data_IF_965713841805
#
_entry.id   IF_965713841805
#
_cell.length_a   1.000
_cell.length_b   1.000
_cell.length_c   1.000
_cell.angle_alpha   90.00
_cell.angle_beta   90.00
_cell.angle_gamma   90.00
#
_symmetry.space_group_name_H-M   'P 1'
#
loop_
_entity.id
_entity.type
_entity.pdbx_description
1 polymer ?
#
# COMPACT_ATOMS: atom_id res chain seq x y z
N UNK A 1 -13.97 -3.64 28.93
CA UNK A 1 -14.18 -2.17 29.27
C UNK A 1 -13.04 -1.10 29.17
N UNK A 2 -12.32 -0.98 28.38
CA UNK A 2 -10.96 -0.07 28.28
C UNK A 2 -11.05 1.58 28.69
N UNK A 3 -10.66 1.95 29.59
CA UNK A 3 -10.59 3.30 29.77
C UNK A 3 -8.84 4.05 29.72
N UNK A 4 -8.95 4.68 28.65
CA UNK A 4 -7.59 5.25 27.99
C UNK A 4 -7.35 6.48 28.32
N UNK A 5 -6.33 6.81 28.98
CA UNK A 5 -5.91 7.94 29.70
C UNK A 5 -5.70 9.15 28.28
N UNK A 6 -5.76 10.31 28.07
CA UNK A 6 -5.24 11.22 27.27
C UNK A 6 -4.52 12.42 27.36
N UNK A 7 -2.99 12.30 27.03
CA UNK A 7 -2.36 13.51 27.92
C UNK A 7 -2.43 14.67 26.51
N UNK A 8 -2.88 15.83 27.37
CA UNK A 8 -2.65 16.76 26.13
C UNK A 8 -1.22 17.25 25.92
N UNK A 9 -0.85 18.16 25.26
CA UNK A 9 0.72 18.34 24.64
C UNK A 9 1.12 18.72 26.25
N UNK A 10 0.51 20.15 26.89
CA UNK A 10 1.16 20.75 27.91
C UNK A 10 1.42 19.54 29.07
N UNK A 11 0.45 18.31 29.38
CA UNK A 11 0.80 17.79 30.26
C UNK A 11 1.50 16.48 30.22
N UNK A 12 1.51 16.18 28.65
CA UNK A 12 2.86 14.95 28.45
C UNK A 12 4.36 15.66 28.59
N UNK A 13 4.26 17.08 28.16
CA UNK A 13 5.37 17.61 28.43
C UNK A 13 6.32 17.90 29.49
N UNK A 14 4.88 18.18 30.61
CA UNK A 14 5.43 18.82 31.68
C UNK A 14 5.32 17.39 32.61
N UNK A 15 5.31 16.11 32.17
CA UNK A 15 5.25 14.84 33.25
C UNK A 15 6.17 14.19 32.12
N UNK A 16 6.82 13.96 31.69
CA UNK A 16 7.88 13.07 30.62
C UNK A 16 8.83 14.34 30.14
N UNK A 17 8.61 15.89 30.23
CA UNK A 17 10.53 16.67 30.10
C UNK A 17 10.83 16.28 28.22
N UNK A 18 9.44 15.77 28.03
CA UNK A 18 9.48 15.42 26.23
C UNK A 18 9.02 16.50 25.56
N UNK A 19 10.01 16.64 24.03
CA UNK A 19 8.88 17.67 23.11
C UNK A 19 8.10 17.13 22.32
N UNK A 20 7.17 18.51 21.38
CA UNK A 20 6.34 18.21 20.62
C UNK A 20 6.59 17.06 19.76
N UNK A 21 7.71 16.52 19.17
CA UNK A 21 7.89 15.37 18.13
C UNK A 21 7.20 13.89 19.09
N UNK A 22 7.80 13.54 20.40
CA UNK A 22 7.95 12.65 21.05
C UNK A 22 6.47 12.97 21.25
N UNK A 23 5.75 13.63 21.36
CA UNK A 23 3.84 13.68 22.20
C UNK A 23 3.35 13.49 20.65
N UNK A 24 3.34 13.91 19.47
CA UNK A 24 3.26 13.18 18.30
C UNK A 24 2.96 11.52 18.05
N UNK A 25 4.57 11.50 18.40
CA UNK A 25 4.40 10.05 18.11
C UNK A 25 4.32 8.89 19.40
N UNK A 26 3.79 9.43 20.61
CA UNK A 26 2.92 9.15 21.88
C UNK A 26 1.17 8.90 20.92
N UNK A 27 1.09 10.19 20.25
CA UNK A 27 -0.92 10.20 19.86
C UNK A 27 -0.18 8.56 18.76
N UNK A 28 0.51 8.54 17.95
CA UNK A 28 0.18 7.57 16.88
C UNK A 28 0.48 6.28 17.84
N UNK A 29 1.16 5.89 18.57
CA UNK A 29 1.57 4.36 19.43
C UNK A 29 0.25 4.38 19.82
N UNK A 30 -0.28 5.34 20.38
CA UNK A 30 -1.65 5.02 21.20
C UNK A 30 -2.83 4.74 20.04
N UNK A 31 -2.36 5.49 19.21
CA UNK A 31 -4.11 5.35 18.19
C UNK A 31 -3.79 3.90 17.82
N UNK A 32 -2.24 3.31 17.27
CA UNK A 32 -2.16 1.66 16.94
C UNK A 32 -2.30 0.77 17.77
N UNK A 33 -2.35 1.23 19.03
CA UNK A 33 -2.26 -0.02 20.11
C UNK A 33 -4.06 -0.13 20.93
N UNK A 34 -4.75 0.87 20.35
CA UNK A 34 -5.93 1.04 20.59
C UNK A 34 -6.72 0.59 19.18
N UNK A 35 -6.34 0.51 18.09
CA UNK A 35 -6.82 -0.13 16.66
C UNK A 35 -6.34 -2.19 16.81
N UNK A 36 -5.18 -1.92 17.00
CA UNK A 36 -5.23 -3.56 17.29
C UNK A 36 -5.80 -4.25 18.21
N UNK A 37 -6.15 -3.50 19.29
CA UNK A 37 -7.00 -3.66 20.55
C UNK A 37 -8.29 -3.99 20.26
N UNK A 38 -9.26 -3.55 19.16
CA UNK A 38 -10.20 -3.15 19.10
C UNK A 38 -10.83 -4.80 17.84
N UNK A 39 -9.64 -4.79 17.22
CA UNK A 39 -9.04 -5.85 16.00
C UNK A 39 -9.15 -6.94 16.97
N UNK A 40 -8.59 -7.30 18.28
CA UNK A 40 -8.43 -8.60 18.52
C UNK A 40 -9.43 -8.82 19.31
N UNK A 41 -10.27 -7.83 19.93
CA UNK A 41 -11.30 -7.85 21.16
C UNK A 41 -12.01 -7.19 21.23
N UNK A 42 -13.42 -7.47 21.84
CA UNK A 42 -14.77 -7.02 21.31
C UNK A 42 -15.15 -5.87 22.88
N UNK A 43 -14.07 -4.81 22.79
CA UNK A 43 -14.27 -4.10 23.96
C UNK A 43 -14.73 -3.00 23.27
N UNK A 44 -14.94 -2.39 24.74
CA UNK A 44 -15.56 -0.90 24.54
C UNK A 44 -14.44 -0.08 25.19
N UNK A 45 -13.90 0.73 24.08
CA UNK A 45 -12.54 2.04 24.53
C UNK A 45 -13.17 3.32 24.96
N UNK A 46 -13.32 3.60 26.14
CA UNK A 46 -13.75 5.12 27.12
C UNK A 46 -12.46 5.88 26.98
N UNK A 47 -12.61 7.06 26.14
CA UNK A 47 -11.27 8.16 26.14
C UNK A 47 -11.03 9.01 27.21
N UNK A 48 -10.32 8.94 28.18
CA UNK A 48 -10.43 9.85 29.71
C UNK A 48 -9.42 11.23 29.11
N UNK A 49 -9.60 12.46 28.75
CA UNK A 49 -8.92 13.06 29.28
C UNK A 49 -7.69 13.69 30.34
N UNK A 50 -6.84 13.46 30.22
CA UNK A 50 -5.84 13.70 31.19
C UNK A 50 -6.11 14.99 31.97
N UNK A 51 -6.36 14.82 33.60
CA UNK A 51 -6.69 16.19 34.24
C UNK A 51 -5.49 16.25 35.33
N UNK A 52 -4.31 16.74 35.23
CA UNK A 52 -3.20 16.73 36.63
C UNK A 52 -3.49 17.22 37.00
N UNK A 53 -4.26 18.31 37.06
CA UNK A 53 -4.47 18.45 39.27
C UNK A 53 -5.53 17.68 39.87
N UNK A 54 -6.47 17.13 38.96
CA UNK A 54 -7.62 15.83 39.70
C UNK A 54 -6.48 14.49 39.89
N UNK A 55 -5.56 14.10 38.85
CA UNK A 55 -4.62 13.04 39.08
C UNK A 55 -3.67 13.15 40.43
N UNK A 56 -3.05 14.05 40.61
CA UNK A 56 -2.42 14.62 41.84
C UNK A 56 -3.37 14.67 42.93
N UNK A 57 -4.55 15.56 42.70
CA UNK A 57 -5.62 15.22 44.16
C UNK A 57 -5.90 13.94 44.24
N UNK A 58 -6.40 13.04 43.35
CA UNK A 58 -6.65 11.40 43.66
C UNK A 58 -5.24 10.84 44.09
N UNK A 59 -4.27 10.70 43.63
CA UNK A 59 -2.94 10.02 43.85
C UNK A 59 -3.08 10.29 45.56
N UNK A 60 -3.29 11.76 46.16
CA UNK A 60 -3.04 11.87 47.71
C UNK A 60 -4.08 11.14 48.38
N UNK A 61 -5.31 10.96 47.92
CA UNK A 61 -6.05 10.71 48.15
C UNK A 61 -6.02 8.94 48.82
N UNK A 62 -5.44 8.43 47.57
CA UNK A 62 -5.00 7.33 47.50
C UNK A 62 -3.58 6.46 47.62
N UNK A 63 -2.86 6.86 48.61
CA UNK A 63 -1.24 6.72 48.90
C UNK A 63 -0.65 5.48 48.66
N UNK A 64 -1.62 4.25 48.63
CA UNK A 64 -1.22 3.34 48.01
C UNK A 64 -0.72 2.96 46.45
N UNK A 65 -1.21 3.74 45.75
CA UNK A 65 -0.64 3.84 44.68
C UNK A 65 0.72 4.60 44.81
N UNK A 66 1.97 4.27 43.79
CA UNK A 66 2.76 5.22 43.11
C UNK A 66 2.74 5.75 42.30
N UNK A 67 2.96 7.10 41.87
CA UNK A 67 3.10 7.84 40.02
C UNK A 67 3.75 7.20 39.50
N UNK A 68 3.02 6.46 38.81
CA UNK A 68 3.43 5.83 37.15
C UNK A 68 2.11 5.34 36.27
N UNK A 69 2.58 4.72 35.36
CA UNK A 69 1.36 4.22 34.48
C UNK A 69 0.19 3.65 34.64
N UNK A 70 0.69 2.56 35.57
CA UNK A 70 -0.19 2.06 36.38
C UNK A 70 -1.34 2.68 37.41
N UNK A 71 -1.00 3.54 38.06
CA UNK A 71 -1.95 4.66 38.83
C UNK A 71 -2.71 5.59 37.54
N UNK A 72 -2.01 6.14 37.01
CA UNK A 72 -2.81 6.90 36.12
C UNK A 72 -3.64 6.12 34.86
N UNK A 73 -3.74 4.81 34.92
CA UNK A 73 -4.79 3.65 34.31
C UNK A 73 -5.55 3.69 35.30
N UNK A 74 -5.36 3.28 36.55
CA UNK A 74 -6.63 3.39 38.01
C UNK A 74 -6.93 4.32 37.88
N UNK A 75 -6.39 5.96 37.93
CA UNK A 75 -7.39 6.91 37.89
C UNK A 75 -8.02 7.39 36.50
N UNK A 76 -7.97 7.22 35.32
CA UNK A 76 -8.57 6.54 34.33
C UNK A 76 -10.06 5.83 33.90
N UNK A 77 -10.03 4.72 34.42
CA UNK A 77 -10.50 3.76 35.19
C UNK A 77 -11.79 3.95 36.17
N UNK A 78 -11.58 5.16 36.53
CA UNK A 78 -12.16 5.25 38.06
C UNK A 78 -13.23 6.66 37.63
N UNK A 79 -12.14 7.28 36.66
CA UNK A 79 -13.32 8.55 36.39
C UNK A 79 -14.08 8.12 35.20
N UNK A 80 -13.59 7.14 34.32
CA UNK A 80 -14.53 6.61 33.52
C UNK A 80 -15.42 5.77 33.79
N UNK A 81 -15.65 4.75 35.03
CA UNK A 81 -16.70 4.35 35.63
C UNK A 81 -17.87 5.56 36.52
N UNK A 82 -17.74 6.43 36.26
CA UNK A 82 -18.25 7.87 36.96
C UNK A 82 -18.69 8.66 36.26
N UNK A 83 -20.06 8.78 35.05
CA UNK A 83 -20.81 9.28 34.16
C UNK A 83 -20.43 11.18 34.17
N UNK A 84 -20.69 11.41 35.71
CA UNK A 84 -20.42 12.85 36.11
C UNK A 84 -19.23 12.84 36.03
N UNK A 85 -17.96 12.54 36.61
CA UNK A 85 -17.08 12.39 36.36
C UNK A 85 -16.11 12.91 35.15
N UNK A 86 -16.66 11.81 34.33
CA UNK A 86 -16.23 11.93 33.22
C UNK A 86 -17.04 13.10 32.51
N UNK A 87 -17.50 13.32 32.84
CA UNK A 87 -18.59 14.75 31.69
C UNK A 87 -17.86 16.01 32.20
N UNK A 88 -17.35 15.95 33.40
CA UNK A 88 -16.58 17.48 34.10
C UNK A 88 -15.33 17.14 33.38
N UNK A 89 -14.67 16.01 33.30
CA UNK A 89 -13.38 16.17 32.59
C UNK A 89 -13.56 16.57 31.25
N UNK A 90 -14.37 16.23 30.48
CA UNK A 90 -15.18 16.34 29.12
C UNK A 90 -14.93 17.56 28.55
N UNK A 91 -15.63 18.18 29.97
CA UNK A 91 -16.25 19.65 29.54
C UNK A 91 -15.35 20.38 29.91
N UNK A 92 -14.11 20.31 30.51
CA UNK A 92 -13.15 21.13 30.54
C UNK A 92 -11.97 20.73 29.37
N UNK A 93 -12.08 19.62 28.78
CA UNK A 93 -11.19 18.85 27.79
C UNK A 93 -11.85 18.61 26.95
N UNK A 94 -12.96 20.13 26.04
CA UNK A 94 -14.31 19.37 25.46
C UNK A 94 -13.18 18.52 23.70
N UNK A 95 -11.67 18.76 23.47
CA UNK A 95 -11.25 18.85 22.36
C UNK A 95 -10.36 17.89 22.27
N UNK A 96 -10.35 16.27 21.90
CA UNK A 96 -9.21 15.13 22.23
C UNK A 96 -8.19 15.31 21.05
N UNK A 97 -6.90 15.72 21.68
CA UNK A 97 -5.55 15.48 20.45
C UNK A 97 -5.74 14.59 19.69
N UNK A 98 -5.84 14.76 18.42
CA UNK A 98 -5.44 13.49 17.24
C UNK A 98 -4.56 13.43 16.91
N UNK A 99 -4.07 12.06 16.57
CA UNK A 99 -2.69 12.02 16.25
C UNK A 99 -2.52 11.92 14.49
N UNK A 100 -1.09 12.69 14.25
CA UNK A 100 -0.75 12.84 13.32
C UNK A 100 -0.77 11.97 12.13
N UNK A 101 -1.81 11.19 11.93
CA UNK A 101 -1.93 9.90 10.61
C UNK A 101 -1.26 10.14 9.20
N UNK A 102 -1.03 12.02 9.12
CA UNK A 102 -0.73 12.45 7.65
C UNK A 102 0.43 12.70 8.00
N UNK A 103 1.51 12.65 9.13
CA UNK A 103 2.96 11.83 9.09
C UNK A 103 3.17 10.58 9.13
N UNK A 104 2.50 9.69 9.17
CA UNK A 104 2.16 8.10 9.32
C UNK A 104 3.31 7.97 8.39
N UNK A 105 4.44 6.91 8.24
CA UNK A 105 4.70 5.87 7.42
C UNK A 105 3.87 4.82 6.76
N UNK A 106 3.38 5.01 5.41
CA UNK A 106 2.75 4.42 4.57
C UNK A 106 4.10 4.28 3.32
N UNK A 107 3.51 2.50 2.91
CA UNK A 107 4.24 2.02 1.65
C UNK A 107 3.01 1.79 1.26
N UNK A 108 2.64 1.89 -0.70
CA UNK A 108 1.81 2.02 -0.86
C UNK A 108 2.61 0.93 -2.37
N UNK A 109 2.01 0.10 -2.98
CA UNK A 109 2.41 -0.93 -4.66
C UNK A 109 1.09 -0.24 -5.49
N UNK A 110 1.99 0.27 -6.35
CA UNK A 110 1.48 0.63 -7.38
C UNK A 110 2.03 -0.28 -8.82
N UNK A 111 1.00 -1.31 -9.19
CA UNK A 111 1.04 -2.25 -10.27
C UNK A 111 0.93 -1.94 -11.72
N UNK A 112 1.85 -1.25 -12.43
CA UNK A 112 1.56 -1.61 -13.89
C UNK A 112 1.58 -2.82 -14.75
N UNK A 113 -0.11 -2.91 -14.97
CA UNK A 113 -0.75 -4.20 -15.18
C UNK A 113 -0.35 -3.83 -16.76
N UNK A 114 0.38 -5.30 -17.36
CA UNK A 114 0.88 -5.11 -18.54
C UNK A 114 0.39 -6.63 -19.28
N UNK A 115 -0.60 -6.22 -20.25
CA UNK A 115 -1.03 -7.20 -21.43
C UNK A 115 0.64 -7.92 -21.90
N UNK A 116 0.31 -9.03 -22.33
CA UNK A 116 1.51 -9.73 -23.04
C UNK A 116 1.06 -10.58 -23.56
N UNK A 117 1.17 -10.76 -25.00
CA UNK A 117 0.75 -12.06 -25.90
C UNK A 117 1.89 -12.75 -26.01
N UNK A 118 1.86 -13.90 -25.14
CA UNK A 118 3.37 -14.86 -25.58
C UNK A 118 2.59 -16.03 -26.31
N UNK A 119 3.35 -15.76 -27.59
CA UNK A 119 3.42 -16.65 -28.78
C UNK A 119 4.09 -18.60 -28.32
N UNK A 120 5.12 -18.23 -27.93
CA UNK A 120 6.21 -19.85 -27.67
C UNK A 120 6.32 -19.40 -25.60
N UNK A 121 6.37 -21.04 -25.04
CA UNK A 121 6.58 -21.45 -24.00
C UNK A 121 8.11 -20.80 -23.52
N UNK A 122 8.93 -20.69 -24.56
CA UNK A 122 10.27 -20.12 -24.55
C UNK A 122 10.50 -18.39 -24.25
N UNK A 123 9.68 -17.95 -24.22
CA UNK A 123 9.49 -16.17 -23.77
C UNK A 123 9.36 -16.24 -22.20
N UNK A 124 9.26 -17.21 -21.52
CA UNK A 124 8.47 -17.19 -19.87
C UNK A 124 10.11 -16.93 -19.59
N UNK A 125 11.35 -17.32 -19.54
CA UNK A 125 12.75 -17.23 -19.52
C UNK A 125 13.07 -15.45 -19.71
N UNK A 126 12.62 -15.22 -20.17
CA UNK A 126 12.57 -13.55 -20.88
C UNK A 126 12.13 -12.55 -19.88
N UNK A 127 10.24 -13.05 -19.55
CA UNK A 127 9.42 -11.68 -18.81
C UNK A 127 9.98 -12.28 -17.08
N UNK A 128 10.30 -13.62 -16.85
CA UNK A 128 10.69 -13.96 -15.54
C UNK A 128 12.00 -13.43 -15.08
N UNK A 129 12.93 -12.82 -15.87
CA UNK A 129 14.26 -12.56 -15.32
C UNK A 129 14.82 -10.99 -14.96
N UNK A 130 15.54 -10.87 -14.70
CA UNK A 130 16.03 -9.16 -14.10
C UNK A 130 15.76 -8.37 -15.34
N UNK A 131 14.69 -7.18 -15.07
CA UNK A 131 14.62 -6.41 -16.39
C UNK A 131 16.25 -5.43 -16.01
N UNK A 132 16.60 -4.88 -17.66
CA UNK A 132 17.86 -4.63 -17.57
C UNK A 132 17.53 -3.26 -16.56
N UNK A 133 19.20 -2.74 -15.65
CA UNK A 133 18.84 -1.86 -14.43
C UNK A 133 18.66 -0.66 -14.81
N UNK A 134 19.14 -0.27 -15.84
CA UNK A 134 19.13 1.31 -15.65
C UNK A 134 17.91 1.81 -16.35
N UNK A 135 17.23 0.37 -17.49
CA UNK A 135 15.96 1.02 -17.60
C UNK A 135 14.89 1.03 -15.95
N UNK A 136 15.08 -0.21 -15.48
CA UNK A 136 14.61 0.12 -14.09
C UNK A 136 14.30 1.48 -13.43
N UNK A 137 16.07 1.74 -13.64
CA UNK A 137 16.19 3.34 -12.56
C UNK A 137 15.87 4.46 -13.75
N UNK A 138 15.56 4.68 -14.21
CA UNK A 138 15.13 5.37 -15.23
C UNK A 138 13.48 5.51 -15.26
N UNK A 139 13.10 4.15 -15.34
CA UNK A 139 11.63 3.94 -14.47
C UNK A 139 11.19 5.04 -13.85
N UNK A 140 12.10 4.41 -12.61
CA UNK A 140 11.69 5.47 -10.93
C UNK A 140 11.68 6.59 -10.79
N UNK A 141 12.98 7.25 -11.67
CA UNK A 141 13.19 8.82 -12.10
C UNK A 141 12.15 9.45 -13.00
N UNK A 142 11.22 8.28 -13.77
CA UNK A 142 10.15 9.09 -14.32
C UNK A 142 9.29 8.97 -13.95
N UNK A 143 8.78 8.04 -12.63
CA UNK A 143 7.67 8.07 -11.85
C UNK A 143 8.22 9.44 -10.76
N UNK A 144 9.39 9.23 -10.34
CA UNK A 144 9.79 10.68 -9.33
C UNK A 144 9.33 12.32 -10.05
N UNK A 145 9.43 12.01 -11.04
CA UNK A 145 9.28 13.04 -11.91
C UNK A 145 7.61 13.65 -12.09
N UNK A 146 6.98 12.48 -12.21
CA UNK A 146 5.32 12.81 -12.49
C UNK A 146 5.11 13.11 -10.86
N UNK A 147 5.60 12.26 -10.35
CA UNK A 147 4.78 12.89 -8.22
C UNK A 147 5.68 14.26 -8.06
N UNK A 148 6.43 15.03 -9.07
CA UNK A 148 7.43 16.18 -8.56
C UNK A 148 6.76 17.17 -7.32
N UNK A 149 5.35 17.12 -7.43
CA UNK A 149 4.84 17.76 -6.75
C UNK A 149 4.97 17.30 -5.06
N UNK A 150 5.34 16.32 -4.36
CA UNK A 150 5.31 15.76 -3.34
C UNK A 150 6.93 16.16 -3.18
N UNK A 151 7.15 16.38 -1.82
CA UNK A 151 8.74 16.53 -1.38
C UNK A 151 9.34 15.44 -1.05
N UNK A 152 10.70 15.14 -0.66
CA UNK A 152 11.75 14.25 -1.34
C UNK A 152 11.76 13.33 0.28
N UNK A 153 11.65 12.58 0.51
CA UNK A 153 11.12 11.39 1.79
C UNK A 153 12.36 11.87 2.92
N UNK A 154 11.82 12.21 4.01
CA UNK A 154 12.79 12.31 5.32
C UNK A 154 12.16 11.78 6.45
N UNK A 155 13.02 11.11 7.17
CA UNK A 155 12.60 10.15 8.59
C UNK A 155 12.12 11.52 9.59
N UNK A 156 11.19 11.62 10.25
CA UNK A 156 10.77 12.56 12.26
C UNK A 156 10.69 11.68 12.99
N UNK A 157 10.55 10.42 12.96
CA UNK A 157 10.38 9.47 13.82
C UNK A 157 10.75 8.18 13.15
N UNK A 158 10.95 6.87 13.99
CA UNK A 158 10.63 5.49 13.43
C UNK A 158 9.14 5.44 12.74
N UNK A 159 7.93 6.05 13.24
CA UNK A 159 6.58 6.11 13.13
C UNK A 159 6.49 7.06 12.29
N UNK A 160 7.01 8.40 11.68
CA UNK A 160 6.72 9.44 11.57
C UNK A 160 8.02 10.18 10.19
N UNK A 161 7.27 10.34 9.09
CA UNK A 161 8.27 10.71 8.03
C UNK A 161 7.25 12.32 6.95
N UNK A 162 7.97 12.71 6.24
CA UNK A 162 7.80 13.55 5.28
C UNK A 162 7.93 13.44 4.17
N UNK A 163 7.12 13.78 3.19
CA UNK A 163 7.66 13.27 1.39
C UNK A 163 7.40 11.79 1.45
N UNK A 164 7.75 11.44 0.20
CA UNK A 164 7.85 9.91 -0.86
C UNK A 164 8.92 10.09 -0.91
N UNK A 165 9.63 8.47 -1.29
CA UNK A 165 10.51 8.07 -2.11
C UNK A 165 9.89 6.86 -3.23
N UNK A 166 10.42 6.77 -4.24
CA UNK A 166 9.67 6.13 -4.97
C UNK A 166 10.92 4.95 -5.19
N UNK A 167 10.45 3.86 -5.56
CA UNK A 167 11.42 2.82 -5.98
C UNK A 167 10.46 1.83 -7.21
N UNK A 168 11.37 1.20 -8.08
CA UNK A 168 10.79 0.57 -9.03
C UNK A 168 11.67 -1.27 -8.63
N UNK A 169 10.42 -2.16 -8.97
CA UNK A 169 10.72 -3.60 -9.07
C UNK A 169 12.05 -3.91 -10.24
N UNK A 170 13.20 -4.90 -9.32
CA UNK A 170 13.89 -5.22 -10.56
C UNK A 170 13.25 -6.63 -12.15
N UNK A 171 12.01 -7.00 -11.36
CA UNK A 171 11.32 -7.99 -12.25
C UNK A 171 10.15 -7.78 -12.26
N UNK A 172 9.44 -8.19 -12.77
CA UNK A 172 8.07 -8.52 -13.05
C UNK A 172 7.73 -9.53 -11.83
N UNK A 173 6.12 -9.23 -11.48
CA UNK A 173 5.47 -10.07 -10.35
C UNK A 173 4.12 -10.81 -11.19
N UNK A 174 4.01 -12.02 -10.69
CA UNK A 174 2.74 -12.63 -11.05
C UNK A 174 1.30 -11.80 -10.50
N UNK A 175 0.63 -11.74 -10.87
CA UNK A 175 -1.23 -11.73 -9.90
C UNK A 175 -1.17 -12.09 -9.11
N UNK A 176 -0.95 -13.65 -9.11
CA UNK A 176 -1.15 -14.26 -7.70
C UNK A 176 0.02 -14.27 -6.96
N UNK A 177 0.74 -13.52 -6.88
CA UNK A 177 1.68 -13.36 -5.90
C UNK A 177 1.84 -11.97 -5.48
N UNK A 178 1.22 -11.09 -6.40
CA UNK A 178 0.97 -9.53 -5.58
C UNK A 178 1.26 -9.52 -4.20
N UNK A 179 -0.25 -9.96 -3.21
CA UNK A 179 -0.17 -9.82 -1.65
C UNK A 179 1.19 -10.74 -1.28
N UNK A 180 2.34 -11.54 -1.72
CA UNK A 180 3.23 -12.16 -1.58
C UNK A 180 4.28 -10.98 -1.44
N UNK A 181 3.76 -10.09 -2.61
CA UNK A 181 5.35 -8.91 -2.66
C UNK A 181 5.09 -7.95 -1.89
N UNK A 182 3.68 -7.67 -1.86
CA UNK A 182 3.28 -6.18 -0.83
C UNK A 182 3.71 -6.46 0.58
N UNK A 183 3.67 -7.81 1.39
CA UNK A 183 4.08 -8.44 2.79
C UNK A 183 5.53 -8.09 2.84
N UNK A 184 6.51 -8.74 1.64
CA UNK A 184 7.96 -8.20 1.35
C UNK A 184 8.23 -6.67 1.57
N UNK A 185 7.64 -6.23 0.67
CA UNK A 185 7.88 -4.94 0.41
C UNK A 185 7.65 -4.07 1.76
N UNK A 186 6.61 -3.81 2.54
CA UNK A 186 6.50 -3.32 3.83
C UNK A 186 8.14 -3.60 4.88
N UNK A 187 8.27 -4.61 4.87
CA UNK A 187 9.69 -4.77 5.39
C UNK A 187 11.06 -4.71 5.00
N UNK A 188 10.88 -4.77 3.59
CA UNK A 188 12.38 -4.24 2.96
C UNK A 188 12.44 -2.88 2.74
N UNK A 189 11.81 -2.11 2.58
CA UNK A 189 11.29 -0.60 2.05
C UNK A 189 12.21 0.28 3.29
N UNK A 190 11.95 0.32 4.61
CA UNK A 190 12.46 0.55 5.80
C UNK A 190 13.86 0.67 6.33
N UNK A 191 15.00 -1.04 5.87
CA UNK A 191 16.10 -0.82 5.46
C UNK A 191 16.61 0.24 4.18
N UNK A 192 15.69 -0.06 3.05
CA UNK A 192 16.59 0.70 2.19
C UNK A 192 16.60 2.00 1.59
N UNK A 193 15.54 2.87 2.83
CA UNK A 193 15.34 4.11 2.91
C UNK A 193 16.54 4.65 3.34
N UNK A 194 17.58 3.85 3.69
CA UNK A 194 18.95 4.21 4.33
C UNK A 194 20.07 4.61 3.30
N UNK A 195 19.63 3.66 1.95
CA UNK A 195 21.04 3.08 1.23
C UNK A 195 20.70 3.69 0.01
N UNK A 196 19.68 4.67 -0.12
CA UNK A 196 19.76 5.63 -1.60
C UNK A 196 19.21 5.05 -2.37
N UNK A 197 18.80 3.62 -2.72
CA UNK A 197 19.08 2.87 -3.53
C UNK A 197 17.34 2.78 -3.72
N UNK A 198 17.13 3.12 -5.43
CA UNK A 198 15.82 3.64 -5.92
C UNK A 198 15.44 2.24 -7.04
N UNK A 199 15.79 0.89 -6.69
CA UNK A 199 15.82 -0.49 -7.62
C UNK A 199 15.09 -1.08 -6.43
N UNK A 200 14.62 -1.90 -5.99
CA UNK A 200 13.74 -2.83 -5.36
C UNK A 200 13.56 -4.27 -6.07
N UNK A 201 14.71 -5.25 -4.58
CA UNK A 201 14.67 -6.75 -5.49
C UNK A 201 13.39 -7.28 -5.50
N UNK A 202 13.34 -8.11 -6.36
CA UNK A 202 11.84 -9.22 -6.04
C UNK A 202 12.29 -10.41 -6.00
N UNK A 203 11.90 -10.55 -4.58
CA UNK A 203 12.23 -12.16 -4.04
C UNK A 203 11.70 -13.54 -5.18
N UNK A 204 12.33 -14.51 -4.66
CA UNK A 204 12.48 -15.67 -5.71
C UNK A 204 10.86 -16.10 -5.42
N UNK A 205 10.05 -15.90 -4.49
CA UNK A 205 9.07 -16.49 -4.52
C UNK A 205 7.81 -15.45 -5.28
N UNK A 206 8.05 -14.07 -5.52
CA UNK A 206 7.06 -13.30 -6.02
C UNK A 206 7.41 -13.07 -7.64
N UNK A 207 8.43 -14.43 -7.71
CA UNK A 207 9.26 -14.29 -9.25
C UNK A 207 8.13 -14.92 -10.55
N UNK A 208 7.40 -14.83 -11.61
CA UNK A 208 6.99 -15.26 -12.40
C UNK A 208 7.90 -16.37 -13.00
N UNK A 209 6.38 -17.87 -13.02
CA UNK A 209 7.31 -19.07 -13.27
C UNK A 209 6.31 -19.66 -14.47
N UNK A 210 6.59 -20.82 -14.94
CA UNK A 210 6.15 -21.18 -15.94
C UNK A 210 4.54 -21.74 -15.32
N UNK A 211 5.09 -22.78 -13.85
CA UNK A 211 4.41 -22.72 -13.37
C UNK A 211 3.21 -21.95 -13.02
N UNK A 212 3.36 -20.83 -12.60
CA UNK A 212 2.57 -19.56 -12.78
C UNK A 212 1.76 -19.29 -14.03
N UNK A 213 1.85 -19.68 -15.14
CA UNK A 213 1.65 -19.72 -16.31
C UNK A 213 0.89 -21.24 -17.10
N UNK A 214 1.30 -22.36 -16.54
CA UNK A 214 1.24 -23.15 -16.94
C UNK A 214 0.52 -24.59 -16.93
N UNK A 215 -1.28 -24.00 -16.14
CA UNK A 215 -2.48 -24.88 -16.79
C UNK A 215 -2.87 -24.70 -17.70
N UNK A 216 -2.26 -23.71 -18.76
CA UNK A 216 -2.71 -23.24 -20.14
C UNK A 216 -1.92 -23.48 -21.20
N UNK A 217 -0.49 -23.89 -21.18
CA UNK A 217 0.54 -24.45 -22.26
C UNK A 217 0.07 -25.59 -23.05
N UNK A 218 -1.40 -26.54 -22.65
CA UNK A 218 -1.68 -27.19 -23.36
C UNK A 218 -1.67 -27.21 -24.45
N UNK A 219 -1.90 -26.09 -25.41
CA UNK A 219 -2.10 -25.43 -26.84
C UNK A 219 -1.54 -25.02 -27.58
N UNK A 220 -1.57 -25.49 -28.67
CA UNK A 220 -0.64 -24.58 -30.12
C UNK A 220 -0.99 -23.08 -29.97
N UNK A 221 -0.83 -21.98 -29.65
CA UNK A 221 -2.09 -20.62 -29.71
C UNK A 221 -0.99 -19.74 -28.53
N UNK A 222 -1.02 -18.58 -29.27
CA UNK A 222 -0.61 -17.47 -28.53
C UNK A 222 -1.68 -16.92 -27.30
N UNK A 223 -0.40 -16.79 -25.99
CA UNK A 223 -1.58 -16.65 -24.81
C UNK A 223 -1.57 -15.18 -24.28
N UNK A 224 -2.75 -14.58 -24.08
CA UNK A 224 -2.35 -13.33 -23.60
C UNK A 224 -2.21 -13.70 -21.77
N UNK A 225 -1.25 -12.80 -21.25
CA UNK A 225 -1.25 -13.00 -19.89
C UNK A 225 -1.09 -11.68 -18.97
N UNK A 226 -1.15 -11.13 -18.32
CA UNK A 226 -1.01 -10.16 -17.17
C UNK A 226 0.38 -10.01 -16.49
N UNK A 227 1.06 -9.27 -16.67
CA UNK A 227 1.85 -8.92 -15.97
C UNK A 227 2.29 -8.03 -14.91
N UNK A 228 2.20 -7.97 -13.61
CA UNK A 228 3.01 -7.16 -12.99
C UNK A 228 4.15 -5.92 -13.20
N UNK A 229 4.23 -4.73 -13.21
CA UNK A 229 5.37 -4.25 -12.73
C UNK A 229 5.33 -3.66 -11.51
N UNK A 230 5.99 -3.87 -10.76
CA UNK A 230 5.63 -2.94 -9.05
C UNK A 230 6.57 -1.38 -9.16
N UNK A 231 5.73 -0.44 -8.71
CA UNK A 231 6.44 0.77 -8.47
C UNK A 231 5.67 1.02 -6.87
N UNK A 232 6.68 1.21 -5.72
CA UNK A 232 6.51 1.03 -4.70
C UNK A 232 6.57 3.08 -4.12
N UNK A 233 5.86 3.24 -3.60
CA UNK A 233 5.72 4.54 -2.76
C UNK A 233 5.98 4.47 -1.16
N UNK A 234 7.04 5.01 -0.74
CA UNK A 234 7.28 4.65 0.89
C UNK A 234 7.28 6.22 1.34
N UNK A 235 6.47 6.34 2.23
CA UNK A 235 6.63 7.72 2.98
C UNK A 235 5.49 8.04 3.46
N UNK A 236 5.30 9.74 4.07
CA UNK A 236 4.28 10.33 4.92
C UNK A 236 2.58 9.75 4.60
N UNK A 237 1.88 9.42 4.96
CA UNK A 237 0.33 8.76 4.61
C UNK A 237 0.06 9.94 3.68
N UNK A 238 -0.62 11.06 4.22
CA UNK A 238 -1.05 12.59 3.06
C UNK A 238 -0.46 12.39 1.62
N UNK A 239 0.79 12.30 1.78
CA UNK A 239 1.07 12.24 0.24
C UNK A 239 1.25 11.15 -0.77
N UNK A 240 1.78 10.10 0.11
CA UNK A 240 1.27 8.68 -0.47
C UNK A 240 -0.25 8.97 -0.95
N UNK A 241 -1.33 9.18 -0.56
CA UNK A 241 -2.56 9.23 -0.96
C UNK A 241 -2.66 10.37 -2.06
N UNK A 242 -2.12 11.46 -1.85
CA UNK A 242 -2.16 12.50 -3.00
C UNK A 242 -1.35 12.10 -4.51
N UNK A 243 -0.47 10.93 -4.10
CA UNK A 243 -0.32 10.24 -5.52
C UNK A 243 -0.93 9.06 -6.13
N UNK A 244 -1.38 8.97 -5.20
CA UNK A 244 -2.64 7.49 -5.60
C UNK A 244 -3.69 8.63 -6.05
N UNK A 245 -3.98 9.13 -5.82
CA UNK A 245 -5.55 10.21 -6.78
C UNK A 245 -4.85 11.13 -7.65
N UNK A 246 -3.55 11.13 -8.18
CA UNK A 246 -3.03 11.49 -8.91
C UNK A 246 -2.82 10.89 -10.10
N UNK A 247 -2.77 9.54 -9.93
CA UNK A 247 -2.56 7.93 -10.62
C UNK A 247 -4.01 8.03 -10.73
N UNK A 248 -4.94 7.60 -10.28
CA UNK A 248 -6.10 7.63 -10.69
C UNK A 248 -6.81 9.09 -11.26
N UNK A 249 -7.14 10.23 -11.38
CA UNK A 249 -6.84 11.13 -12.09
C UNK A 249 -6.33 11.08 -13.32
N UNK A 250 -5.39 9.97 -13.52
CA UNK A 250 -4.39 9.98 -14.76
C UNK A 250 -5.11 9.10 -15.48
N UNK A 251 -5.87 7.97 -14.97
CA UNK A 251 -6.80 6.98 -15.33
C UNK A 251 -5.45 6.11 -15.19
N UNK A 252 -4.46 5.86 -14.50
CA UNK A 252 -3.40 4.86 -14.52
C UNK A 252 -2.42 5.13 -15.08
N UNK A 253 -2.06 6.68 -15.97
CA UNK A 253 -0.88 6.93 -16.93
C UNK A 253 -0.25 7.49 -15.97
N UNK A 254 0.98 6.60 -15.64
CA UNK A 254 2.20 7.40 -14.75
C UNK A 254 3.02 8.06 -15.67
N UNK A 255 3.07 9.15 -16.38
CA UNK A 255 3.87 9.96 -17.48
C UNK A 255 4.12 8.64 -18.65
N UNK A 256 5.81 8.99 -18.82
CA UNK A 256 6.66 8.26 -20.01
C UNK A 256 6.66 6.73 -19.28
N UNK A 257 6.15 6.39 -17.97
CA UNK A 257 7.06 5.05 -17.66
C UNK A 257 5.96 4.23 -18.11
N UNK A 258 4.80 4.19 -18.54
CA UNK A 258 4.00 3.06 -19.36
C UNK A 258 4.54 2.88 -20.69
N UNK A 259 5.37 3.86 -21.66
CA UNK A 259 6.08 3.86 -22.65
C UNK A 259 6.90 2.88 -22.45
N UNK A 260 8.11 3.57 -21.66
CA UNK A 260 9.20 2.79 -21.33
C UNK A 260 9.09 1.14 -21.01
N UNK A 261 8.21 1.36 -20.21
CA UNK A 261 7.82 -0.75 -19.74
C UNK A 261 7.65 -1.24 -20.90
N UNK A 262 6.75 -0.21 -21.73
CA UNK A 262 5.95 -1.06 -22.98
C UNK A 262 7.11 -1.67 -23.88
N UNK A 263 8.31 -0.66 -24.31
CA UNK A 263 9.54 -0.49 -25.20
C UNK A 263 10.52 -1.68 -24.55
N UNK A 264 10.63 -1.58 -23.29
CA UNK A 264 11.81 -2.47 -22.80
C UNK A 264 11.06 -3.99 -22.92
N UNK A 265 9.80 -4.26 -22.77
CA UNK A 265 9.41 -5.54 -22.86
C UNK A 265 9.34 -5.98 -24.11
N UNK A 266 9.64 -4.67 -24.93
CA UNK A 266 9.52 -5.37 -26.97
C UNK A 266 10.12 -6.11 -26.47
N UNK A 267 11.54 -5.08 -26.23
CA UNK A 267 13.24 -5.48 -26.82
C UNK A 267 13.14 -6.86 -26.63
N UNK A 268 12.77 -7.11 -25.27
CA UNK A 268 13.39 -8.05 -24.00
C UNK A 268 12.08 -9.81 -25.23
N UNK A 269 11.02 -9.35 -25.44
CA UNK A 269 10.37 -10.51 -26.15
C UNK A 269 10.61 -10.66 -27.42
N UNK A 270 11.28 -9.82 -28.34
CA UNK A 270 11.46 -9.63 -29.90
C UNK A 270 10.24 -9.51 -31.03
N UNK A 271 9.11 -8.67 -30.35
CA UNK A 271 8.55 -8.77 -30.70
C UNK A 271 6.70 -7.20 -30.52
N UNK A 272 6.18 -6.85 -31.19
CA UNK A 272 5.23 -6.04 -30.82
C UNK A 272 3.83 -6.21 -29.61
N UNK A 273 4.15 -7.44 -29.43
CA UNK A 273 2.70 -8.13 -28.51
C UNK A 273 2.98 -7.70 -27.46
N UNK A 274 3.22 -6.33 -26.86
CA UNK A 274 3.09 -5.57 -25.31
C UNK A 274 2.28 -4.62 -25.66
N UNK A 275 0.94 -4.54 -24.51
CA UNK A 275 -0.01 -3.76 -24.80
C UNK A 275 1.08 -2.47 -23.73
N UNK A 276 -0.36 -1.60 -23.81
CA UNK A 276 -0.25 -0.32 -22.41
C UNK A 276 -0.55 -0.62 -21.11
N UNK A 277 0.91 -0.21 -20.50
CA UNK A 277 0.65 -0.51 -18.98
C UNK A 277 -0.40 0.54 -18.38
N UNK A 278 -1.38 -0.17 -17.48
CA UNK A 278 -1.70 0.53 -16.56
C UNK A 278 -1.78 0.85 -15.20
N UNK A 279 -1.50 1.51 -14.45
CA UNK A 279 -0.83 1.83 -12.99
C UNK A 279 -2.10 1.91 -12.29
N UNK A 280 -2.44 0.35 -10.99
CA UNK A 280 -3.50 0.39 -10.24
C UNK A 280 -2.69 0.09 -8.90
N UNK A 281 -3.53 0.81 -8.29
CA UNK A 281 -2.99 0.73 -6.35
C UNK A 281 -3.54 -0.37 -6.44
N UNK A 282 -2.27 -1.30 -5.09
CA UNK A 282 -2.58 -2.98 -5.26
C UNK A 282 -4.06 -3.30 -4.38
N UNK A 283 -4.84 -2.01 -3.35
CA UNK A 283 -6.06 -2.82 -2.97
C UNK A 283 -7.19 -2.72 -4.42
N UNK A 284 -6.99 -2.39 -5.57
CA UNK A 284 -7.56 -2.14 -6.64
C UNK A 284 -7.31 -2.96 -7.69
N UNK A 285 -6.36 -3.78 -7.67
CA UNK A 285 -5.52 -4.30 -8.35
C UNK A 285 -6.61 -5.68 -9.00
N UNK A 286 -7.40 -6.52 -7.96
CA UNK A 286 -8.40 -7.61 -7.55
C UNK A 286 -9.31 -7.53 -9.09
N UNK A 287 -10.54 -6.61 -8.43
CA UNK A 287 -11.04 -5.90 -9.19
C UNK A 287 -10.84 -5.37 -10.58
N UNK A 288 -9.79 -4.82 -10.88
CA UNK A 288 -9.28 -4.14 -12.19
C UNK A 288 -8.94 -5.38 -12.75
N UNK A 289 -8.19 -6.52 -12.24
CA UNK A 289 -7.81 -7.83 -13.17
C UNK A 289 -9.23 -8.38 -13.66
N UNK A 290 -10.31 -8.59 -12.54
CA UNK A 290 -11.54 -9.26 -12.77
C UNK A 290 -12.39 -8.69 -14.01
N UNK A 291 -12.34 -7.10 -14.31
CA UNK A 291 -13.19 -6.18 -15.20
C UNK A 291 -12.85 -6.71 -16.56
N UNK A 292 -10.93 -6.08 -16.28
CA UNK A 292 -10.00 -7.08 -17.54
C UNK A 292 -10.53 -8.18 -18.15
N UNK A 293 -11.10 -9.12 -17.42
CA UNK A 293 -10.79 -10.71 -17.68
C UNK A 293 -12.49 -10.93 -18.37
N UNK A 294 -13.20 -9.78 -17.68
CA UNK A 294 -14.98 -9.49 -18.25
C UNK A 294 -14.79 -9.06 -19.44
N UNK A 295 -14.43 -7.74 -19.68
CA UNK A 295 -14.40 -7.07 -20.62
C UNK A 295 -13.89 -7.67 -21.86
N UNK A 296 -12.96 -8.54 -21.90
CA UNK A 296 -12.28 -9.11 -22.35
C UNK A 296 -13.35 -10.38 -22.98
N UNK A 297 -14.16 -11.21 -21.86
CA UNK A 297 -14.74 -12.18 -22.18
C UNK A 297 -16.14 -11.98 -23.05
N UNK A 298 -16.69 -11.07 -22.98
CA UNK A 298 -17.80 -10.21 -24.19
C UNK A 298 -17.14 -10.25 -25.55
N UNK A 299 -15.66 -9.67 -25.92
CA UNK A 299 -15.81 -9.18 -27.25
C UNK A 299 -15.35 -10.38 -27.87
N UNK A 300 -15.31 -12.13 -27.05
CA UNK A 300 -14.88 -13.00 -27.76
C UNK A 300 -16.31 -13.80 -28.17
N UNK A 301 -17.60 -13.62 -27.04
CA UNK A 301 -18.56 -14.04 -27.21
C UNK A 301 -19.35 -13.08 -28.59
N UNK A 302 -19.41 -11.81 -28.70
CA UNK A 302 -19.89 -11.65 -29.92
C UNK A 302 -19.21 -11.37 -31.80
N UNK A 303 -17.83 -12.34 -31.37
CA UNK A 303 -17.52 -12.69 -32.48
C UNK A 303 -17.75 -13.72 -32.89
N UNK A 304 -18.08 -14.85 -31.45
CA UNK A 304 -18.39 -16.27 -31.90
C UNK A 304 -19.97 -16.01 -32.19
N UNK A 305 -20.84 -15.26 -31.77
CA UNK A 305 -22.34 -15.03 -32.45
C UNK A 305 -22.54 -14.62 -33.50
N UNK A 306 -21.68 -13.87 -34.46
CA UNK A 306 -21.64 -13.11 -35.43
C UNK A 306 -20.94 -14.25 -36.45
N UNK A 307 -20.31 -15.38 -36.04
CA UNK A 307 -19.67 -16.26 -37.12
C UNK A 307 -20.88 -17.53 -37.30
N UNK A 308 -21.97 -17.98 -36.32
CA UNK A 308 -23.20 -18.48 -36.53
C UNK A 308 -24.14 -17.94 -37.74
N UNK A 309 -24.31 -16.84 -38.12
CA UNK A 309 -24.59 -15.96 -39.08
C UNK A 309 -23.91 -16.04 -40.64
N UNK A 310 -22.86 -16.46 -40.48
CA UNK A 310 -22.19 -15.94 -42.22
C UNK A 310 -21.87 -17.16 -42.55
N UNK A 311 -22.34 -17.93 -43.01
CA UNK A 311 -22.09 -19.29 -43.79
C UNK A 311 -20.67 -19.16 -45.16
N UNK A 312 -20.58 -20.66 -44.96
CA UNK A 312 -19.58 -21.14 -45.62
C UNK A 312 -18.32 -20.24 -46.19
N UNK A 313 -16.93 -20.16 -45.72
CA UNK A 313 -16.19 -19.31 -46.66
C UNK A 313 -14.55 -19.66 -45.65
N UNK A 314 -13.73 -20.87 -46.17
CA UNK A 314 -12.49 -21.37 -45.47
C UNK A 314 -12.07 -20.08 -45.73
N UNK A 315 -11.03 -19.59 -44.40
CA UNK A 315 -9.73 -19.03 -44.54
C UNK A 315 -9.82 -18.91 -42.80
N UNK A 316 -8.40 -19.11 -42.59
CA UNK A 316 -8.02 -19.45 -41.00
C UNK A 316 -8.00 -17.88 -40.18
N UNK A 317 -8.14 -17.84 -38.89
CA UNK A 317 -8.16 -16.90 -38.41
C UNK A 317 -8.23 -17.15 -37.14
N UNK A 318 -7.19 -17.50 -36.33
CA UNK A 318 -7.17 -18.01 -34.96
C UNK A 318 -7.60 -16.92 -33.89
N UNK A 319 -8.93 -17.66 -33.02
CA UNK A 319 -9.18 -17.32 -32.02
C UNK A 319 -7.71 -17.21 -30.56
N UNK A 320 -7.66 -15.80 -29.95
CA UNK A 320 -6.97 -15.41 -29.04
C UNK A 320 -7.49 -16.68 -28.08
N UNK A 321 -7.27 -16.99 -26.72
CA UNK A 321 -7.46 -18.06 -25.60
C UNK A 321 -7.36 -17.59 -24.48
N UNK A 322 -8.03 -17.27 -23.83
CA UNK A 322 -7.74 -16.56 -22.20
C UNK A 322 -7.77 -17.69 -21.58
N UNK A 323 -7.20 -16.92 -20.03
CA UNK A 323 -7.47 -17.45 -18.67
C UNK A 323 -7.80 -16.25 -17.37
N UNK A 324 -8.28 -16.78 -16.49
CA UNK A 324 -8.58 -16.07 -15.07
C UNK A 324 -7.31 -15.61 -14.12
#
# INVERSE_FOLDING_TARGET
MVAAAIYLSHDYIAMFSQGMDDYKDYLLNRHYFLEELRENEAVRVIHVPFDRERYVKWLQDNPHWEDGAEARSAWALEVAKDPAALEEVRFRYPVLPAPPLDEEFTVLVLYGVIPVVMETPDEIPAVSGRLPHEDVKQIALEAREFFSGVPEFKWLSPLRCRGVRIYAGERLVAPPKAGTFENYVNDAVREMLNAGEIVIPVPPACRVRRSDLEDDLTGERPLLVLLLFPVVLAGAASEVDYCEDLVEESEGKIGPVSEHLREMLRDKLGHDGVGEPLFVPEYALGMFLERIIESMDFELEDIDGVVENAGKGKKNRNGLKRIK
#
